data_IF_776996580419
#
_entry.id   IF_776996580419
#
_cell.length_a   1.000
_cell.length_b   1.000
_cell.length_c   1.000
_cell.angle_alpha   90.00
_cell.angle_beta   90.00
_cell.angle_gamma   90.00
#
_symmetry.space_group_name_H-M   'P 1'
#
loop_
_entity.id
_entity.type
_entity.pdbx_description
1 polymer ?
#
# COMPACT_ATOMS: atom_id res chain seq x y z
N UNK A 1 -21.73 -24.80 11.45
CA UNK A 1 -21.01 -23.60 11.30
C UNK A 1 -19.64 -23.29 10.91
N UNK A 2 -18.87 -24.51 10.75
CA UNK A 2 -18.30 -24.51 9.42
C UNK A 2 -18.79 -23.70 8.03
N UNK A 3 -19.67 -24.04 7.67
CA UNK A 3 -20.22 -23.81 6.07
C UNK A 3 -20.57 -22.45 5.91
N UNK A 4 -20.39 -21.77 7.33
CA UNK A 4 -20.69 -19.82 6.86
C UNK A 4 -19.32 -19.47 6.65
N UNK A 5 -18.44 -20.34 7.88
CA UNK A 5 -17.05 -19.27 7.46
C UNK A 5 -16.44 -19.40 6.24
N UNK A 6 -16.12 -20.93 5.51
CA UNK A 6 -16.49 -20.97 4.37
C UNK A 6 -16.89 -20.44 3.17
N UNK A 7 -18.25 -20.11 3.54
CA UNK A 7 -18.74 -18.70 2.35
C UNK A 7 -18.15 -17.43 2.27
N UNK A 8 -17.41 -17.08 3.55
CA UNK A 8 -16.87 -15.58 3.72
C UNK A 8 -15.79 -15.82 3.71
N UNK A 9 -15.04 -16.43 3.98
CA UNK A 9 -14.07 -17.21 3.20
C UNK A 9 -13.73 -16.61 1.60
N UNK A 10 -14.30 -17.54 0.79
CA UNK A 10 -14.60 -17.90 -1.13
C UNK A 10 -15.02 -16.37 -1.05
N UNK A 11 -16.45 -15.62 -0.05
CA UNK A 11 -16.67 -14.05 -1.38
C UNK A 11 -15.13 -13.57 -1.31
N UNK A 12 -14.15 -13.35 0.22
CA UNK A 12 -13.52 -12.10 0.47
C UNK A 12 -12.05 -12.57 -0.54
N UNK A 13 -11.74 -13.91 -0.58
CA UNK A 13 -10.90 -14.04 -1.74
C UNK A 13 -11.48 -13.92 -3.24
N UNK A 14 -12.62 -13.87 -3.45
CA UNK A 14 -13.21 -13.48 -5.14
C UNK A 14 -13.23 -12.20 -4.80
N UNK A 15 -13.69 -11.04 -3.63
CA UNK A 15 -13.07 -9.74 -3.94
C UNK A 15 -11.33 -9.18 -3.86
N UNK A 16 -11.02 -10.39 -3.35
CA UNK A 16 -9.12 -9.92 -3.62
C UNK A 16 -9.08 -10.47 -5.03
N UNK A 17 -9.78 -11.24 -5.24
CA UNK A 17 -9.19 -11.67 -7.16
C UNK A 17 -9.69 -10.92 -7.56
N UNK A 18 -10.44 -9.37 -7.19
CA UNK A 18 -11.01 -8.35 -8.62
C UNK A 18 -9.47 -7.33 -8.78
N UNK A 19 -9.26 -7.08 -7.58
CA UNK A 19 -8.01 -6.21 -7.31
C UNK A 19 -6.46 -6.59 -7.41
N UNK A 20 -6.38 -8.01 -8.07
CA UNK A 20 -4.92 -8.59 -8.05
C UNK A 20 -5.02 -8.11 -9.49
N UNK A 21 -3.99 -6.80 -10.19
CA UNK A 21 -3.21 -6.49 -11.33
C UNK A 21 -1.88 -7.32 -10.55
N UNK A 22 -0.75 -7.86 -11.58
CA UNK A 22 0.19 -8.79 -11.26
C UNK A 22 0.74 -6.88 -11.35
N UNK A 23 1.44 -6.84 -10.30
CA UNK A 23 2.41 -5.42 -10.47
C UNK A 23 3.93 -6.65 -10.38
N UNK A 24 4.99 -5.79 -11.60
CA UNK A 24 5.76 -6.44 -11.82
C UNK A 24 6.67 -5.18 -10.87
N UNK A 25 6.86 -5.16 -9.61
CA UNK A 25 7.12 -3.69 -8.86
C UNK A 25 8.92 -3.87 -8.65
N UNK A 26 9.24 -4.67 -9.04
CA UNK A 26 10.87 -4.99 -8.94
C UNK A 26 11.89 -4.03 -10.12
N UNK A 27 11.12 -4.91 -11.36
CA UNK A 27 11.66 -4.39 -12.51
C UNK A 27 11.53 -2.89 -12.97
N UNK A 28 10.13 -2.55 -12.37
CA UNK A 28 10.11 -1.04 -12.64
C UNK A 28 10.42 -0.34 -11.95
N UNK A 29 10.59 -0.34 -10.31
CA UNK A 29 11.48 0.70 -9.47
C UNK A 29 13.25 0.84 -10.27
N UNK A 30 14.06 -0.28 -10.85
CA UNK A 30 15.10 -0.43 -11.27
C UNK A 30 15.37 0.24 -12.39
N UNK A 31 13.87 0.14 -13.24
CA UNK A 31 14.44 0.93 -14.33
C UNK A 31 14.73 2.72 -14.49
N UNK A 32 13.20 3.12 -13.21
CA UNK A 32 13.08 4.35 -12.94
C UNK A 32 14.83 5.00 -12.21
N UNK A 33 14.75 3.97 -11.39
CA UNK A 33 16.02 4.69 -10.46
C UNK A 33 17.18 4.65 -11.60
N UNK A 34 17.78 3.59 -12.07
CA UNK A 34 18.12 3.83 -13.34
C UNK A 34 18.44 4.96 -14.31
N UNK A 35 16.83 5.75 -14.90
CA UNK A 35 16.70 7.04 -15.33
C UNK A 35 16.92 8.20 -14.76
N UNK A 36 16.67 8.19 -13.37
CA UNK A 36 17.19 8.77 -12.73
C UNK A 36 18.61 9.36 -12.18
N UNK A 37 19.00 8.22 -12.00
CA UNK A 37 20.61 7.96 -12.32
C UNK A 37 21.26 9.19 -13.36
N UNK A 38 20.74 8.48 -14.65
CA UNK A 38 21.09 8.70 -15.85
C UNK A 38 20.18 10.83 -16.26
N UNK A 39 19.46 10.93 -15.84
CA UNK A 39 18.82 12.22 -15.40
C UNK A 39 19.86 13.39 -14.81
N UNK A 40 20.07 12.65 -13.52
CA UNK A 40 21.09 13.17 -12.68
C UNK A 40 22.74 13.78 -13.74
N UNK A 41 22.86 12.56 -14.22
CA UNK A 41 24.30 12.75 -14.96
C UNK A 41 24.59 13.62 -15.87
N UNK A 42 23.45 13.75 -16.72
CA UNK A 42 23.38 14.66 -18.01
C UNK A 42 23.31 16.02 -17.45
N UNK A 43 22.79 16.14 -16.56
CA UNK A 43 22.66 17.29 -16.06
C UNK A 43 23.98 18.19 -15.34
N UNK A 44 24.87 17.46 -14.96
CA UNK A 44 25.98 18.04 -14.23
C UNK A 44 27.14 18.07 -15.75
N UNK A 45 26.06 17.82 -16.88
CA UNK A 45 27.28 18.43 -18.09
C UNK A 45 26.67 19.58 -18.60
N UNK A 46 25.19 19.78 -18.03
CA UNK A 46 24.58 21.18 -19.37
C UNK A 46 24.58 21.78 -18.55
N UNK A 47 25.19 22.21 -17.69
CA UNK A 47 25.19 23.96 -16.56
C UNK A 47 23.88 23.74 -15.54
N UNK A 48 23.92 23.07 -14.86
CA UNK A 48 23.25 22.41 -13.37
C UNK A 48 21.55 22.92 -13.32
N UNK A 49 20.62 22.49 -14.42
CA UNK A 49 19.46 22.70 -14.52
C UNK A 49 18.82 21.74 -13.64
N UNK A 50 17.71 21.77 -12.94
CA UNK A 50 17.62 20.59 -12.23
C UNK A 50 16.90 19.57 -12.60
N UNK A 51 16.40 18.84 -11.84
CA UNK A 51 16.01 17.32 -12.61
C UNK A 51 14.45 17.15 -12.72
N UNK A 52 14.16 17.09 -14.08
CA UNK A 52 12.63 17.30 -14.85
C UNK A 52 11.95 16.90 -13.34
N UNK A 53 10.62 17.73 -13.34
CA UNK A 53 9.66 17.37 -12.44
C UNK A 53 9.07 16.09 -12.89
N UNK A 54 8.81 15.62 -13.93
CA UNK A 54 7.46 14.37 -14.48
C UNK A 54 8.76 13.58 -14.25
N UNK A 55 10.43 13.45 -14.51
CA UNK A 55 10.98 12.21 -13.77
C UNK A 55 11.00 11.77 -12.07
N UNK A 56 10.96 12.76 -11.56
CA UNK A 56 10.05 12.88 -10.12
C UNK A 56 9.16 12.30 -10.12
N UNK A 57 7.73 12.97 -10.81
CA UNK A 57 6.90 12.38 -10.70
C UNK A 57 6.69 10.96 -10.73
N UNK A 58 7.46 9.97 -11.66
CA UNK A 58 6.98 8.87 -12.21
C UNK A 58 7.60 7.97 -11.03
N UNK A 59 8.70 8.02 -10.52
CA UNK A 59 9.62 7.51 -9.53
C UNK A 59 8.65 7.58 -8.19
N UNK A 60 8.35 8.98 -7.49
CA UNK A 60 7.33 9.20 -6.41
C UNK A 60 5.81 8.32 -6.87
N UNK A 61 5.55 8.36 -8.26
CA UNK A 61 4.13 7.41 -8.25
C UNK A 61 4.46 6.36 -8.35
N UNK A 62 5.55 5.26 -8.84
CA UNK A 62 5.69 4.17 -8.90
C UNK A 62 6.07 3.27 -7.51
N UNK A 63 7.44 3.98 -6.70
CA UNK A 63 7.40 3.91 -5.04
C UNK A 63 5.59 3.83 -4.41
N UNK A 64 4.90 5.06 -4.65
CA UNK A 64 3.76 4.83 -3.62
C UNK A 64 2.64 3.49 -3.84
N UNK A 65 2.71 3.36 -5.14
CA UNK A 65 1.88 1.88 -5.93
C UNK A 65 2.24 1.28 -4.76
N UNK A 66 3.65 0.76 -4.89
CA UNK A 66 4.32 -0.53 -4.62
C UNK A 66 3.99 -0.57 -2.84
N UNK A 67 4.64 0.39 -2.32
CA UNK A 67 4.40 0.43 -0.91
C UNK A 67 2.93 0.25 -0.31
N UNK A 68 1.93 1.28 -1.27
CA UNK A 68 0.47 1.09 -0.73
C UNK A 68 0.16 -0.50 -0.98
N UNK A 69 0.41 -0.90 -1.40
CA UNK A 69 0.15 -2.45 -2.27
C UNK A 69 0.76 -3.55 -1.03
N UNK A 70 2.19 -3.11 -0.98
CA UNK A 70 2.69 -4.30 0.72
C UNK A 70 1.46 -3.79 1.70
N UNK A 71 1.61 -2.60 2.36
CA UNK A 71 0.94 -2.31 3.32
C UNK A 71 -0.75 -2.56 3.16
N UNK A 72 -1.10 -2.86 1.99
CA UNK A 72 -2.64 -3.38 1.94
C UNK A 72 -2.42 -5.19 2.13
N UNK A 73 -1.09 -5.64 1.75
CA UNK A 73 -1.34 -6.86 1.97
C UNK A 73 -0.85 -7.50 2.71
N UNK A 74 -0.28 -6.72 3.72
CA UNK A 74 0.16 -7.14 5.34
C UNK A 74 -1.00 -6.43 6.20
N UNK A 75 -2.15 -5.57 6.04
CA UNK A 75 -3.26 -5.13 6.68
C UNK A 75 -4.28 -6.13 6.62
N UNK A 76 -4.39 -6.43 5.75
CA UNK A 76 -5.70 -7.81 5.03
C UNK A 76 -4.66 -9.34 5.54
N UNK A 77 -3.97 -9.35 5.87
CA UNK A 77 -3.42 -10.39 6.16
C UNK A 77 -3.67 -10.62 7.67
N UNK A 78 -3.44 -9.24 8.42
CA UNK A 78 -3.55 -9.58 9.84
C UNK A 78 -4.90 -9.23 10.10
N UNK A 79 -5.96 -8.76 9.21
CA UNK A 79 -7.05 -8.79 9.67
C UNK A 79 -7.76 -9.58 9.72
N UNK A 80 -7.12 -10.74 8.62
CA UNK A 80 -8.19 -12.31 8.54
C UNK A 80 -8.18 -12.66 9.37
N UNK A 81 -6.65 -12.85 10.19
CA UNK A 81 -5.89 -13.88 11.28
C UNK A 81 -6.82 -12.97 12.51
N UNK A 82 -7.14 -11.87 12.73
CA UNK A 82 -7.69 -11.27 13.63
C UNK A 82 -9.31 -11.67 14.20
N UNK A 83 -9.91 -11.61 12.30
CA UNK A 83 -11.22 -11.90 12.02
C UNK A 83 -11.79 -13.35 12.37
N UNK A 84 -10.76 -14.11 11.65
CA UNK A 84 -10.83 -15.78 12.16
C UNK A 84 -11.15 -16.05 13.52
N UNK A 85 -9.97 -15.59 14.18
CA UNK A 85 -9.83 -15.79 15.88
C UNK A 85 -11.37 -14.69 16.72
N UNK A 86 -11.51 -13.42 16.38
CA UNK A 86 -13.06 -13.42 16.53
C UNK A 86 -14.23 -14.03 16.64
N UNK A 87 -14.05 -14.78 14.95
CA UNK A 87 -15.25 -15.92 14.93
C UNK A 87 -15.18 -17.26 15.48
N UNK A 88 -13.83 -17.53 16.47
CA UNK A 88 -13.55 -19.08 17.07
C UNK A 88 -13.33 -18.76 18.06
N UNK A 89 -13.21 -17.57 19.16
CA UNK A 89 -13.15 -17.22 20.11
C UNK A 89 -14.25 -17.69 21.20
N UNK A 90 -14.23 -17.93 22.37
CA UNK A 90 -15.17 -17.85 23.18
C UNK A 90 -15.56 -16.03 23.59
N UNK A 91 -16.46 -16.05 24.17
CA UNK A 91 -17.29 -14.64 24.79
C UNK A 91 -16.28 -13.89 25.19
N UNK A 92 -15.54 -14.50 26.05
CA UNK A 92 -13.84 -13.78 26.77
C UNK A 92 -12.92 -13.47 25.44
N UNK A 93 -12.68 -13.89 24.74
CA UNK A 93 -11.78 -14.08 23.90
C UNK A 93 -11.66 -13.03 22.62
N UNK A 94 -13.38 -13.00 22.27
CA UNK A 94 -14.19 -11.94 21.33
C UNK A 94 -13.90 -10.74 21.91
N UNK A 95 -14.01 -10.24 23.23
CA UNK A 95 -13.69 -9.04 23.82
C UNK A 95 -12.34 -8.39 23.49
N UNK A 96 -11.42 -9.49 24.11
CA UNK A 96 -9.77 -9.21 23.94
C UNK A 96 -9.68 -9.20 22.74
N UNK A 97 -10.12 -9.59 21.80
CA UNK A 97 -9.80 -9.39 20.23
C UNK A 97 -10.23 -7.66 19.89
N UNK A 98 -11.85 -8.05 20.36
CA UNK A 98 -12.05 -6.43 19.68
C UNK A 98 -11.52 -5.32 20.40
N UNK A 99 -10.53 -5.33 21.87
CA UNK A 99 -10.22 -4.46 21.98
C UNK A 99 -8.74 -4.36 21.65
N UNK A 100 -8.29 -5.18 21.01
CA UNK A 100 -7.22 -5.19 20.49
C UNK A 100 -7.30 -4.65 18.55
N UNK A 101 -8.55 -5.06 18.57
CA UNK A 101 -8.70 -4.38 16.87
C UNK A 101 -9.34 -3.03 17.03
N UNK A 102 -8.99 -2.20 17.75
CA UNK A 102 -8.84 -1.02 17.70
C UNK A 102 -7.85 -0.06 17.65
N UNK A 103 -6.57 -0.27 18.28
CA UNK A 103 -5.33 -0.06 17.87
C UNK A 103 -4.90 -0.44 16.40
N UNK A 104 -4.90 -1.64 16.02
CA UNK A 104 -5.09 -2.48 14.28
C UNK A 104 -5.76 -0.80 13.77
N UNK A 105 -6.81 -0.77 13.55
CA UNK A 105 -7.92 0.35 12.79
C UNK A 105 -7.21 1.30 13.29
N UNK A 106 -6.81 1.76 13.93
CA UNK A 106 -6.29 2.78 14.37
C UNK A 106 -4.73 2.91 13.47
N UNK A 107 -3.82 2.08 13.72
CA UNK A 107 -2.89 1.92 12.63
C UNK A 107 -3.19 1.93 10.96
N UNK A 108 -4.25 1.30 11.09
CA UNK A 108 -4.41 1.56 9.58
C UNK A 108 -4.98 2.35 8.89
N UNK A 109 -5.84 3.43 9.93
CA UNK A 109 -6.08 4.70 9.55
C UNK A 109 -4.75 6.01 9.37
N UNK A 110 -3.83 5.51 10.43
CA UNK A 110 -2.59 6.69 10.30
C UNK A 110 -1.48 6.19 8.75
N UNK A 111 -1.77 4.84 8.32
CA UNK A 111 -0.78 4.27 7.29
C UNK A 111 -1.30 4.56 5.91
N UNK A 112 -2.56 4.15 6.31
CA UNK A 112 -3.59 4.48 4.67
C UNK A 112 -3.51 5.75 4.47
N UNK A 113 -3.78 7.14 5.87
CA UNK A 113 -3.20 8.39 6.05
C UNK A 113 -2.64 9.72 5.75
N UNK A 114 -1.34 8.72 5.90
CA UNK A 114 -0.07 9.19 5.47
C UNK A 114 0.45 9.08 4.07
N UNK A 115 -0.33 7.87 3.48
CA UNK A 115 0.13 7.69 2.14
C UNK A 115 -1.01 8.12 1.32
N UNK A 116 -2.37 8.72 1.80
CA UNK A 116 -3.46 9.92 1.56
C UNK A 116 -2.49 11.28 1.16
N UNK A 117 -2.14 11.36 1.91
CA UNK A 117 -2.06 12.95 1.82
C UNK A 117 -0.38 13.09 1.14
N UNK A 118 0.43 12.47 1.73
CA UNK A 118 1.69 12.26 0.73
C UNK A 118 1.20 12.36 -0.87
N UNK A 119 -0.01 11.51 -1.29
CA UNK A 119 -0.23 11.83 -2.34
C UNK A 119 -0.97 12.96 -2.93
N UNK A 120 -1.91 13.33 -2.00
CA UNK A 120 -2.57 14.93 -2.56
C UNK A 120 -1.48 15.66 -2.79
N UNK A 121 -0.45 16.06 -1.59
CA UNK A 121 0.39 16.70 -1.84
C UNK A 121 1.61 17.09 -3.05
N UNK A 122 2.08 15.88 -3.17
CA UNK A 122 2.72 15.50 -4.56
C UNK A 122 2.17 16.19 -5.49
N UNK A 123 0.50 15.90 -5.80
CA UNK A 123 -0.13 16.29 -6.91
C UNK A 123 -0.08 18.13 -6.63
N UNK A 124 -0.51 18.34 -5.59
CA UNK A 124 -0.38 20.16 -5.48
C UNK A 124 0.18 20.61 -5.90
N UNK A 125 1.84 19.89 -5.40
CA UNK A 125 2.90 20.95 -5.41
C UNK A 125 3.40 20.89 -6.80
N UNK A 126 3.07 19.36 -7.95
CA UNK A 126 3.14 20.00 -9.16
C UNK A 126 2.07 20.20 -10.31
N UNK A 127 0.91 20.91 -9.58
CA UNK A 127 -0.10 21.93 -10.32
C UNK A 127 0.10 23.26 -10.23
N UNK A 128 1.09 23.69 -9.52
CA UNK A 128 2.21 24.98 -9.09
C UNK A 128 3.13 25.16 -10.07
#
# INVERSE_FOLDING_TARGET
MSKKIIIILSIFILLLGLFINPTYAIDEILEQGQSFIKDGETLVQSEGEPIKDDALKEVSNTIYNILLAIAIFIAVGYAMVLGIYYMMGSIEEQVKIKESLLPFAIGCIVVFGAFGIWKIIANILQEI
#
